data_IF_255294623166
#
_entry.id   IF_255294623166
#
_cell.length_a   1.000
_cell.length_b   1.000
_cell.length_c   1.000
_cell.angle_alpha   90.00
_cell.angle_beta   90.00
_cell.angle_gamma   90.00
#
_symmetry.space_group_name_H-M   'P 1'
#
loop_
_entity.id
_entity.type
_entity.pdbx_description
1 polymer ?
#
# COMPACT_ATOMS: atom_id res chain seq x y z
N UNK A 1 -39.61 -62.04 -13.43
CA UNK A 1 -38.38 -61.62 -13.40
C UNK A 1 -38.06 -60.59 -14.66
N UNK A 2 -38.51 -60.40 -15.87
CA UNK A 2 -38.14 -59.36 -16.55
C UNK A 2 -38.24 -58.10 -15.56
N UNK A 3 -39.58 -57.95 -14.71
CA UNK A 3 -40.04 -57.01 -14.17
C UNK A 3 -38.84 -55.82 -13.04
N UNK A 4 -38.00 -57.20 -12.18
CA UNK A 4 -37.11 -57.11 -11.45
C UNK A 4 -35.94 -56.45 -11.75
N UNK A 5 -35.68 -57.00 -12.84
CA UNK A 5 -33.97 -56.18 -13.19
C UNK A 5 -34.14 -55.33 -14.02
N UNK A 6 -35.74 -54.45 -14.53
CA UNK A 6 -35.36 -53.41 -15.04
C UNK A 6 -35.90 -52.10 -14.31
N UNK A 7 -36.14 -52.63 -12.31
CA UNK A 7 -36.02 -51.67 -11.51
C UNK A 7 -34.57 -51.21 -11.25
N UNK A 8 -33.46 -52.55 -11.15
CA UNK A 8 -32.32 -52.74 -10.65
C UNK A 8 -31.71 -51.46 -11.28
N UNK A 9 -31.77 -51.24 -12.53
CA UNK A 9 -30.48 -50.48 -13.53
C UNK A 9 -31.33 -48.81 -13.54
N UNK A 10 -32.23 -48.73 -12.88
CA UNK A 10 -32.86 -46.92 -13.21
C UNK A 10 -32.03 -46.67 -11.39
N UNK A 11 -31.74 -47.49 -10.24
CA UNK A 11 -31.27 -46.83 -9.45
C UNK A 11 -29.53 -46.72 -9.41
N UNK A 12 -28.75 -46.95 -10.72
CA UNK A 12 -27.74 -47.06 -10.63
C UNK A 12 -27.05 -45.91 -11.02
N UNK A 13 -27.90 -44.52 -11.42
CA UNK A 13 -27.61 -43.95 -12.33
C UNK A 13 -27.70 -42.25 -11.48
N UNK A 14 -27.25 -42.43 -10.20
CA UNK A 14 -27.71 -41.30 -9.68
C UNK A 14 -26.41 -41.32 -8.77
N UNK A 15 -25.10 -41.78 -9.30
CA UNK A 15 -23.65 -41.11 -8.28
C UNK A 15 -23.65 -40.29 -9.38
N UNK A 16 -24.06 -38.94 -8.89
CA UNK A 16 -23.46 -37.51 -9.42
C UNK A 16 -22.09 -37.52 -8.49
N UNK A 17 -21.23 -38.18 -9.80
CA UNK A 17 -19.80 -38.00 -9.76
C UNK A 17 -19.67 -36.52 -9.45
N UNK A 18 -19.80 -35.74 -8.45
CA UNK A 18 -19.21 -34.56 -8.49
C UNK A 18 -17.36 -34.29 -8.55
N UNK A 19 -16.99 -34.08 -9.86
CA UNK A 19 -16.05 -33.97 -10.57
C UNK A 19 -15.44 -32.96 -8.98
N UNK A 20 -14.19 -33.78 -8.63
CA UNK A 20 -13.11 -33.19 -7.50
C UNK A 20 -13.29 -31.48 -8.24
N UNK A 21 -13.35 -30.37 -7.66
CA UNK A 21 -13.36 -28.87 -7.90
C UNK A 21 -11.24 -28.60 -8.28
N UNK A 22 -11.36 -28.31 -9.25
CA UNK A 22 -9.77 -28.60 -9.32
C UNK A 22 -8.89 -27.42 -8.82
N UNK A 23 -8.22 -27.62 -7.65
CA UNK A 23 -7.82 -26.81 -6.71
C UNK A 23 -6.72 -25.46 -7.32
N UNK A 24 -7.28 -24.28 -7.42
CA UNK A 24 -6.80 -23.57 -7.92
C UNK A 24 -5.62 -22.31 -6.86
N UNK A 25 -3.95 -22.46 -7.37
CA UNK A 25 -3.24 -22.18 -6.42
C UNK A 25 -3.02 -21.00 -7.30
N UNK A 26 -3.65 -19.52 -6.41
CA UNK A 26 -2.78 -18.70 -6.43
C UNK A 26 -1.47 -18.17 -6.05
N UNK A 27 -0.83 -17.67 -7.08
CA UNK A 27 0.80 -17.25 -7.13
C UNK A 27 0.98 -15.52 -6.70
N UNK A 28 1.47 -15.40 -5.79
CA UNK A 28 1.54 -14.19 -5.07
C UNK A 28 2.83 -13.46 -4.86
N UNK A 29 3.44 -12.89 -5.95
CA UNK A 29 4.90 -12.19 -5.28
C UNK A 29 4.65 -10.77 -4.78
N UNK A 30 5.59 -10.84 -3.96
CA UNK A 30 6.04 -9.50 -2.77
C UNK A 30 7.24 -9.22 -2.53
N UNK A 31 7.45 -7.63 -2.18
CA UNK A 31 8.96 -7.52 -1.89
C UNK A 31 9.06 -7.62 -0.26
N UNK A 32 7.88 -7.99 0.41
CA UNK A 32 8.24 -8.41 1.96
C UNK A 32 8.99 -9.26 2.02
N UNK A 33 10.33 -9.27 3.08
CA UNK A 33 11.02 -9.80 3.08
C UNK A 33 10.25 -11.38 4.05
N UNK A 34 11.05 -12.63 3.89
CA UNK A 34 10.42 -13.52 4.26
C UNK A 34 10.55 -13.75 6.13
N UNK A 35 9.73 -13.70 6.93
CA UNK A 35 10.09 -13.79 8.29
C UNK A 35 9.27 -12.12 8.91
N UNK A 36 8.84 -11.57 8.06
CA UNK A 36 8.37 -10.64 8.74
C UNK A 36 6.42 -10.46 9.19
N UNK A 37 6.32 -9.91 9.70
CA UNK A 37 4.69 -9.44 10.69
C UNK A 37 4.00 -10.03 9.39
N UNK A 38 3.92 -8.82 8.25
CA UNK A 38 3.42 -9.42 7.40
C UNK A 38 3.37 -10.36 6.32
N UNK A 39 4.25 -10.99 6.21
CA UNK A 39 4.18 -12.56 5.36
C UNK A 39 4.04 -13.38 6.27
N UNK A 40 4.11 -13.33 7.69
CA UNK A 40 2.98 -14.92 8.53
C UNK A 40 1.89 -14.50 8.67
N UNK A 41 1.02 -12.98 8.81
CA UNK A 41 -0.47 -12.69 8.76
C UNK A 41 -0.76 -13.32 7.33
N UNK A 42 -0.19 -12.69 5.91
CA UNK A 42 -0.28 -13.27 4.92
C UNK A 42 -0.69 -14.86 4.55
N UNK A 43 0.15 -15.59 5.43
CA UNK A 43 -0.03 -16.94 5.48
C UNK A 43 -0.28 -17.21 6.17
N UNK A 44 -1.32 -16.53 7.56
CA UNK A 44 -2.54 -17.69 8.44
C UNK A 44 -3.81 -17.28 7.47
N UNK A 45 -3.45 -16.12 7.14
CA UNK A 45 -4.76 -15.95 6.02
C UNK A 45 -4.88 -16.66 4.69
N UNK A 46 -3.93 -17.39 4.44
CA UNK A 46 -4.10 -18.02 3.19
C UNK A 46 -4.26 -19.55 3.28
N UNK A 47 -3.82 -20.13 4.87
CA UNK A 47 -4.21 -21.30 5.79
C UNK A 47 -5.85 -21.24 6.06
N UNK A 48 -6.00 -20.39 6.71
CA UNK A 48 -7.84 -19.91 6.42
C UNK A 48 -8.30 -20.49 5.48
N UNK A 49 -8.27 -19.82 4.07
CA UNK A 49 -9.00 -19.66 3.40
C UNK A 49 -8.61 -21.09 2.67
N UNK A 50 -7.53 -21.86 2.72
CA UNK A 50 -7.28 -23.90 2.20
C UNK A 50 -8.31 -24.17 3.32
N UNK A 51 -8.54 -24.09 4.44
CA UNK A 51 -9.04 -24.44 5.29
C UNK A 51 -10.38 -24.44 4.96
N UNK A 52 -11.19 -23.67 5.22
CA UNK A 52 -12.88 -23.13 4.87
C UNK A 52 -13.01 -23.44 3.51
N UNK A 53 -12.49 -23.32 2.18
CA UNK A 53 -12.68 -23.95 1.04
C UNK A 53 -12.22 -25.50 0.89
N UNK A 54 -12.09 -26.57 1.62
CA UNK A 54 -11.66 -27.45 1.66
C UNK A 54 -10.47 -28.06 0.58
N UNK A 55 -9.49 -26.92 0.74
CA UNK A 55 -8.33 -26.86 0.07
C UNK A 55 -8.67 -26.83 -1.79
N UNK A 56 -9.36 -26.03 -2.17
CA UNK A 56 -10.12 -25.80 -3.82
C UNK A 56 -9.28 -24.47 -3.56
N UNK A 57 -9.14 -23.83 -3.53
CA UNK A 57 -8.44 -22.46 -3.09
C UNK A 57 -6.96 -22.62 -1.94
N UNK A 58 -5.82 -21.98 -2.95
CA UNK A 58 -4.97 -22.17 -1.83
C UNK A 58 -4.06 -20.92 -2.68
N UNK A 59 -3.15 -20.21 -1.75
CA UNK A 59 -2.31 -19.16 -2.06
C UNK A 59 -0.90 -20.15 -2.18
N UNK A 60 0.00 -19.25 -2.82
CA UNK A 60 1.80 -19.70 -3.04
C UNK A 60 2.28 -18.28 -2.55
N UNK A 61 2.97 -17.76 -2.28
CA UNK A 61 3.84 -16.74 -2.03
C UNK A 61 5.44 -16.92 -1.97
N UNK A 62 5.80 -15.35 -2.77
CA UNK A 62 7.40 -15.39 -3.48
C UNK A 62 7.53 -14.03 -2.87
N UNK A 63 8.15 -14.11 -1.56
CA UNK A 63 8.91 -13.20 -0.78
C UNK A 63 10.08 -12.40 -1.09
N UNK A 64 10.38 -11.44 -0.68
CA UNK A 64 12.11 -11.08 -1.01
C UNK A 64 12.27 -10.35 -2.20
N UNK A 65 10.96 -10.09 -2.96
CA UNK A 65 11.22 -9.42 -4.41
C UNK A 65 12.31 -10.40 -5.77
N UNK A 66 11.94 -11.97 -4.77
CA UNK A 66 12.40 -12.40 -6.02
C UNK A 66 11.85 -12.78 -7.38
N UNK A 67 10.30 -12.26 -7.59
CA UNK A 67 9.93 -11.88 -9.03
C UNK A 67 10.21 -10.96 -9.14
N UNK A 68 11.40 -9.94 -8.91
CA UNK A 68 11.07 -8.86 -9.84
C UNK A 68 10.56 -7.52 -8.89
N UNK A 69 10.52 -6.24 -9.30
CA UNK A 69 10.00 -5.34 -9.20
C UNK A 69 8.59 -5.19 -9.59
N UNK A 70 7.89 -4.01 -8.77
CA UNK A 70 6.27 -4.10 -9.12
C UNK A 70 5.96 -4.15 -10.74
N UNK A 71 6.77 -3.69 -12.07
CA UNK A 71 6.90 -3.90 -13.16
C UNK A 71 6.64 -4.85 -13.61
N UNK A 72 7.53 -5.55 -12.91
CA UNK A 72 7.87 -6.88 -13.84
C UNK A 72 6.97 -7.87 -12.71
N UNK A 73 6.80 -7.58 -11.64
CA UNK A 73 5.45 -8.53 -10.69
C UNK A 73 4.29 -8.45 -12.32
N UNK A 74 3.84 -7.03 -12.17
CA UNK A 74 2.63 -6.46 -13.16
C UNK A 74 2.60 -7.51 -14.45
N UNK A 75 4.08 -7.19 -15.20
CA UNK A 75 4.00 -7.91 -16.73
C UNK A 75 3.52 -9.64 -16.24
N UNK A 76 3.86 -10.45 -15.35
CA UNK A 76 3.96 -11.57 -15.23
C UNK A 76 2.53 -11.97 -14.58
N UNK A 77 1.71 -10.95 -14.29
CA UNK A 77 0.42 -11.46 -13.90
C UNK A 77 -0.32 -10.98 -15.25
N UNK A 78 0.06 -10.44 -15.88
CA UNK A 78 -0.33 -10.36 -17.51
C UNK A 78 -0.73 -11.15 -18.69
N UNK A 79 0.89 -11.69 -18.53
CA UNK A 79 1.09 -13.03 -18.93
C UNK A 79 0.72 -14.09 -18.50
N UNK A 80 -0.03 -14.24 -17.04
CA UNK A 80 -0.32 -15.38 -16.60
C UNK A 80 0.72 -15.93 -15.35
N UNK A 81 1.86 -16.12 -15.32
CA UNK A 81 3.05 -16.25 -15.27
C UNK A 81 2.31 -16.11 -13.28
N UNK A 82 2.54 -14.78 -13.29
CA UNK A 82 2.05 -15.07 -11.70
C UNK A 82 0.43 -14.80 -11.34
N UNK A 83 -0.06 -14.63 -10.55
CA UNK A 83 -1.92 -14.75 -10.62
C UNK A 83 -1.96 -13.36 -9.44
N UNK A 84 -1.02 -13.03 -9.17
CA UNK A 84 -1.15 -11.16 -7.92
C UNK A 84 -0.19 -10.93 -7.67
N UNK A 85 0.00 -10.13 -7.21
CA UNK A 85 1.51 -9.66 -6.20
C UNK A 85 0.59 -8.43 -5.16
N UNK A 86 1.61 -8.07 -4.45
CA UNK A 86 1.58 -7.09 -3.11
C UNK A 86 2.88 -6.02 -3.76
N UNK A 87 1.68 -5.20 -4.33
CA UNK A 87 2.05 -3.80 -4.98
C UNK A 87 2.02 -2.36 -4.25
N UNK A 88 3.11 -1.84 -4.11
CA UNK A 88 3.02 -0.45 -2.91
C UNK A 88 2.37 0.46 -3.89
N UNK A 89 2.19 1.45 -3.58
CA UNK A 89 1.36 2.85 -4.32
C UNK A 89 1.78 3.33 -5.21
N UNK A 90 3.24 3.58 -5.69
CA UNK A 90 3.98 3.90 -7.11
C UNK A 90 3.58 2.68 -7.82
N UNK A 91 3.77 1.64 -7.86
CA UNK A 91 3.09 0.50 -8.67
C UNK A 91 2.14 0.42 -9.55
N UNK A 92 1.13 0.48 -7.77
CA UNK A 92 -0.30 0.47 -8.16
C UNK A 92 -1.21 1.52 -9.29
N UNK A 93 -0.21 2.51 -9.25
CA UNK A 93 -0.69 3.85 -10.26
C UNK A 93 -0.84 3.45 -11.83
N UNK A 94 0.32 2.49 -12.16
CA UNK A 94 0.29 1.81 -13.50
C UNK A 94 -1.07 0.80 -13.69
N UNK A 95 -1.97 0.77 -13.02
CA UNK A 95 -3.23 -0.25 -13.11
C UNK A 95 -3.94 1.24 -13.01
N UNK A 96 -4.24 1.90 -12.09
CA UNK A 96 -5.41 3.00 -11.87
C UNK A 96 -4.46 3.79 -11.28
N UNK A 97 -4.51 5.04 -11.90
CA UNK A 97 -3.62 7.17 -11.53
C UNK A 97 -4.13 7.11 -9.99
N UNK A 98 -5.48 7.22 -10.43
CA UNK A 98 -6.16 7.98 -9.24
C UNK A 98 -6.18 7.73 -7.13
N UNK A 99 -5.37 5.97 -7.82
CA UNK A 99 -4.45 5.36 -7.04
C UNK A 99 -3.58 6.20 -5.58
N UNK A 100 -2.77 6.89 -7.01
CA UNK A 100 -2.25 7.87 -5.96
C UNK A 100 -2.16 9.37 -5.13
N UNK A 101 -3.72 9.36 -5.07
CA UNK A 101 -4.33 10.72 -4.61
C UNK A 101 -3.67 10.42 -2.98
N UNK A 102 -3.41 9.16 -2.09
CA UNK A 102 -2.95 9.16 -0.86
C UNK A 102 -1.38 9.59 -0.68
N UNK A 103 -0.72 9.53 -2.15
CA UNK A 103 0.83 9.72 -1.81
C UNK A 103 0.81 11.78 -2.16
N UNK A 104 -0.40 12.56 -2.36
CA UNK A 104 0.10 13.83 -2.08
C UNK A 104 0.79 14.20 -1.13
N UNK A 105 1.70 14.90 -1.28
CA UNK A 105 2.53 15.86 0.12
C UNK A 105 1.71 16.41 0.91
N UNK A 106 1.64 16.10 2.42
CA UNK A 106 1.41 17.19 3.10
C UNK A 106 -0.12 17.12 3.65
N UNK A 107 -0.82 15.45 3.21
CA UNK A 107 -2.31 15.57 2.96
C UNK A 107 -2.57 15.08 4.40
N UNK A 108 -1.88 14.46 4.47
CA UNK A 108 -2.97 13.86 6.56
C UNK A 108 -1.53 14.52 7.18
N UNK A 109 -2.45 14.33 8.75
CA UNK A 109 -1.59 15.35 9.59
C UNK A 109 -1.40 13.70 10.57
N UNK A 110 -2.61 13.35 10.68
CA UNK A 110 -2.98 12.26 12.11
C UNK A 110 -3.50 10.71 11.36
N UNK A 111 -3.13 10.01 12.17
CA UNK A 111 -3.67 8.53 11.68
C UNK A 111 -5.21 8.36 11.96
N UNK A 112 -6.24 9.40 12.33
CA UNK A 112 -7.42 9.15 12.82
C UNK A 112 -7.80 10.06 11.37
N UNK A 113 -7.11 10.86 11.14
CA UNK A 113 -7.73 11.93 9.98
C UNK A 113 -7.43 10.96 8.41
N UNK A 114 -6.17 9.85 8.42
CA UNK A 114 -6.27 9.08 7.86
C UNK A 114 -7.43 7.96 7.98
N UNK A 115 -7.91 7.26 8.84
CA UNK A 115 -8.59 6.20 9.31
C UNK A 115 -10.19 6.97 8.71
N UNK A 116 -10.68 8.52 8.74
CA UNK A 116 -11.96 8.99 8.39
C UNK A 116 -11.76 8.97 7.13
N UNK A 117 -10.49 9.59 6.33
CA UNK A 117 -11.03 9.75 4.79
C UNK A 117 -10.83 8.43 3.96
N UNK A 118 -9.84 7.20 4.69
CA UNK A 118 -9.89 6.02 4.18
C UNK A 118 -10.93 5.10 3.92
N UNK A 119 -11.88 5.24 5.30
CA UNK A 119 -13.20 4.65 5.41
C UNK A 119 -14.32 5.12 4.35
N UNK A 120 -13.92 6.43 3.59
CA UNK A 120 -14.85 6.84 2.74
C UNK A 120 -14.08 6.49 0.83
N UNK A 121 -12.43 6.71 0.99
CA UNK A 121 -12.03 6.55 -0.15
C UNK A 121 -11.85 5.11 -0.64
N UNK A 122 -11.37 4.63 0.28
CA UNK A 122 -10.93 3.13 -0.25
C UNK A 122 -11.83 2.44 -1.41
N UNK A 123 -13.06 2.62 -0.73
CA UNK A 123 -14.21 1.45 -1.77
C UNK A 123 -13.91 2.18 -3.16
N UNK A 124 -13.99 3.73 -3.09
CA UNK A 124 -13.60 3.74 -4.63
C UNK A 124 -12.48 3.36 -5.07
N UNK A 125 -11.41 3.39 -4.72
CA UNK A 125 -10.46 3.44 -5.26
C UNK A 125 -9.93 1.76 -5.55
N UNK A 126 -10.63 0.75 -4.70
CA UNK A 126 -10.69 -0.35 -4.44
C UNK A 126 -11.58 -0.99 -5.81
N UNK A 127 -12.60 -0.12 -6.21
CA UNK A 127 -13.76 -0.26 -7.00
C UNK A 127 -12.71 0.19 -8.69
N UNK A 128 -12.30 0.79 -8.81
CA UNK A 128 -11.33 1.78 -9.23
C UNK A 128 -9.75 0.59 -9.94
N UNK A 129 -9.32 -0.26 -9.21
CA UNK A 129 -8.78 -1.38 -8.96
C UNK A 129 -9.51 -2.50 -10.30
N UNK A 130 -10.59 -2.71 -9.52
CA UNK A 130 -11.18 -3.69 -10.11
C UNK A 130 -12.06 -3.50 -11.45
N UNK A 131 -12.42 -2.11 -12.15
CA UNK A 131 -12.66 -1.71 -13.62
C UNK A 131 -11.67 -1.84 -14.49
N UNK A 132 -9.96 -2.00 -13.64
CA UNK A 132 -8.38 -2.23 -14.38
C UNK A 132 -8.66 -3.35 -14.54
N UNK A 133 -9.67 -4.48 -13.91
CA UNK A 133 -8.74 -6.05 -14.23
C UNK A 133 -8.68 -6.66 -13.27
N UNK A 134 -8.59 -5.91 -11.73
CA UNK A 134 -8.04 -6.31 -10.15
C UNK A 134 -8.83 -6.39 -9.68
N UNK A 135 -8.62 -7.50 -9.00
CA UNK A 135 -9.54 -8.06 -7.33
C UNK A 135 -8.55 -6.90 -6.23
N UNK A 136 -8.82 -6.19 -5.46
CA UNK A 136 -8.39 -6.11 -4.13
C UNK A 136 -9.14 -6.38 -3.07
N UNK A 137 -8.87 -6.65 -1.69
CA UNK A 137 -9.36 -6.87 -0.80
C UNK A 137 -9.12 -5.87 0.22
N UNK A 138 -8.24 -4.71 0.50
CA UNK A 138 -7.95 -3.69 0.88
C UNK A 138 -6.66 -2.92 1.02
N UNK A 139 -6.33 -2.47 1.36
CA UNK A 139 -4.96 -1.47 1.57
C UNK A 139 -4.23 -1.74 2.86
N UNK A 140 -2.97 -2.01 2.82
CA UNK A 140 -2.34 -2.55 4.23
C UNK A 140 -1.31 -1.07 4.17
N UNK A 141 -1.91 -0.08 5.34
CA UNK A 141 -1.30 0.54 5.44
C UNK A 141 0.67 0.50 5.78
N UNK A 142 1.54 1.64 5.30
CA UNK A 142 2.78 1.77 5.68
C UNK A 142 3.00 2.65 6.25
N UNK A 143 2.20 3.22 6.99
CA UNK A 143 2.40 4.45 8.12
C UNK A 143 2.77 6.00 6.95
N UNK A 144 3.35 6.68 7.96
CA UNK A 144 3.35 8.29 7.56
C UNK A 144 5.00 7.99 7.03
N UNK A 145 5.26 8.61 5.81
CA UNK A 145 6.18 8.46 5.11
C UNK A 145 7.23 10.10 5.64
N UNK A 146 8.33 9.84 6.29
CA UNK A 146 9.42 10.78 6.71
C UNK A 146 10.52 11.01 5.57
N UNK A 147 11.12 12.05 5.50
CA UNK A 147 12.47 12.27 4.98
C UNK A 147 13.67 12.02 5.87
N UNK A 148 14.43 11.06 5.22
CA UNK A 148 15.36 10.41 6.11
C UNK A 148 16.78 10.97 5.27
N UNK A 149 17.91 11.48 5.74
CA UNK A 149 19.45 11.63 4.97
C UNK A 149 20.19 11.94 5.66
N UNK A 150 21.24 11.94 5.07
CA UNK A 150 23.04 12.45 5.77
C UNK A 150 22.78 13.72 5.97
N UNK A 151 22.14 14.82 6.03
CA UNK A 151 22.44 16.11 6.34
C UNK A 151 20.81 16.73 6.71
N UNK A 152 21.04 17.41 7.63
CA UNK A 152 19.82 18.18 8.37
C UNK A 152 19.15 18.71 7.17
N UNK A 153 17.91 18.51 7.15
CA UNK A 153 17.14 19.05 6.09
C UNK A 153 16.03 19.87 6.82
N UNK A 154 15.80 20.88 6.42
CA UNK A 154 14.89 22.33 7.48
C UNK A 154 13.72 22.90 6.49
N UNK A 155 14.65 23.43 5.70
CA UNK A 155 14.28 24.32 4.97
C UNK A 155 14.62 23.53 3.24
N UNK A 156 13.77 24.30 2.08
CA UNK A 156 14.20 23.95 0.82
C UNK A 156 14.99 23.50 0.17
N UNK A 157 16.10 25.11 0.84
CA UNK A 157 17.10 25.40 -0.05
C UNK A 157 17.92 24.15 0.90
N UNK A 158 18.12 23.54 2.09
CA UNK A 158 18.92 22.39 2.22
C UNK A 158 18.79 21.12 1.27
N UNK A 159 18.16 20.88 0.29
CA UNK A 159 18.42 19.66 -0.76
C UNK A 159 19.00 20.13 -1.79
N UNK A 160 19.82 21.45 -2.10
CA UNK A 160 20.55 21.57 -2.66
C UNK A 160 22.16 20.60 -2.78
N UNK A 161 22.17 19.94 -3.72
CA UNK A 161 23.42 19.39 -4.09
C UNK A 161 22.78 17.63 -3.16
N UNK A 162 21.77 17.61 -2.85
CA UNK A 162 21.22 16.05 -1.99
C UNK A 162 20.61 15.57 -3.33
N UNK A 163 21.09 13.75 -3.14
CA UNK A 163 20.44 12.91 -4.50
C UNK A 163 19.31 12.42 -3.65
N UNK A 164 17.60 13.13 -4.13
CA UNK A 164 16.90 12.48 -3.52
C UNK A 164 15.98 11.21 -4.25
N UNK A 165 15.88 10.05 -3.73
CA UNK A 165 15.11 9.37 -4.06
C UNK A 165 13.40 9.20 -4.34
N UNK A 166 12.92 9.08 -5.49
CA UNK A 166 11.76 8.92 -5.38
C UNK A 166 11.36 7.42 -5.67
N UNK A 167 10.07 6.94 -5.64
CA UNK A 167 9.68 5.48 -6.21
C UNK A 167 9.70 5.34 -7.44
N UNK A 168 10.36 4.11 -8.46
CA UNK A 168 9.89 4.27 -9.45
C UNK A 168 8.49 4.19 -10.39
N UNK A 169 8.48 4.83 -11.01
CA UNK A 169 6.44 5.38 -11.39
C UNK A 169 5.65 6.15 -10.64
N UNK A 170 6.70 6.58 -9.68
CA UNK A 170 5.73 7.57 -8.35
C UNK A 170 5.48 9.36 -8.79
N UNK A 171 4.68 9.18 -9.90
CA UNK A 171 4.68 10.40 -10.64
C UNK A 171 4.31 11.67 -9.66
N UNK A 172 3.62 11.47 -8.34
CA UNK A 172 3.05 12.23 -7.41
C UNK A 172 4.31 12.60 -6.49
N UNK A 173 5.37 11.90 -6.15
CA UNK A 173 6.64 12.58 -5.58
C UNK A 173 7.47 12.38 -6.14
N UNK A 174 7.63 12.11 -7.38
CA UNK A 174 8.27 13.19 -8.61
C UNK A 174 8.41 14.51 -8.53
N UNK A 175 6.88 14.81 -8.70
CA UNK A 175 6.49 16.21 -9.33
C UNK A 175 6.68 16.93 -7.60
N UNK A 176 6.53 16.22 -6.47
CA UNK A 176 6.63 17.03 -5.17
C UNK A 176 8.11 17.94 -5.37
N UNK A 177 9.07 16.63 -5.61
CA UNK A 177 10.79 17.37 -5.49
C UNK A 177 10.52 18.35 -7.08
N UNK A 178 9.80 18.29 -7.95
CA UNK A 178 10.19 18.74 -8.88
C UNK A 178 9.79 20.50 -8.71
N UNK A 179 8.48 20.48 -8.13
CA UNK A 179 7.97 22.03 -7.66
C UNK A 179 8.98 22.77 -7.09
N UNK A 180 9.78 22.40 -6.75
CA UNK A 180 10.75 22.64 -5.77
C UNK A 180 12.09 23.02 -6.09
N UNK A 181 12.31 22.70 -7.24
CA UNK A 181 13.60 22.32 -8.38
C UNK A 181 14.46 21.70 -7.78
N UNK A 182 14.71 20.39 -7.37
CA UNK A 182 15.14 18.76 -7.33
C UNK A 182 15.12 18.15 -8.18
N UNK A 183 15.96 17.78 -9.13
CA UNK A 183 15.76 16.07 -9.83
C UNK A 183 15.61 15.01 -9.31
N UNK A 184 14.48 14.46 -8.81
CA UNK A 184 14.80 13.26 -8.35
C UNK A 184 15.51 11.85 -8.72
N UNK A 185 16.34 11.45 -7.86
CA UNK A 185 16.49 9.51 -8.79
C UNK A 185 15.35 8.46 -8.30
N UNK A 186 14.90 8.57 -9.59
CA UNK A 186 14.12 7.35 -9.83
C UNK A 186 14.95 5.49 -9.38
N UNK A 187 14.48 5.08 -8.69
CA UNK A 187 15.14 3.65 -8.24
C UNK A 187 13.25 2.62 -7.92
N UNK A 188 14.20 2.01 -8.45
CA UNK A 188 12.89 0.28 -7.42
C UNK A 188 13.31 0.55 -6.14
N UNK A 189 12.02 0.30 -5.63
CA UNK A 189 12.68 -0.17 -3.87
C UNK A 189 13.29 -1.08 -3.35
N UNK A 190 13.44 -2.29 -4.17
CA UNK A 190 14.60 -3.28 -4.12
C UNK A 190 16.10 -3.02 -3.95
N UNK A 191 16.06 -1.61 -4.55
CA UNK A 191 17.64 -1.32 -5.42
C UNK A 191 17.94 0.29 -4.35
N UNK A 192 16.93 0.36 -3.52
CA UNK A 192 17.56 1.88 -2.51
C UNK A 192 18.60 1.67 -1.67
N UNK A 193 18.67 0.33 -1.09
CA UNK A 193 19.61 -0.12 -0.18
C UNK A 193 20.98 0.07 -0.49
N UNK A 194 21.15 -0.65 -1.81
CA UNK A 194 22.48 -0.40 -2.76
C UNK A 194 22.80 1.34 -3.26
N UNK A 195 21.43 1.86 -3.33
CA UNK A 195 21.49 2.99 -3.82
C UNK A 195 22.38 4.10 -2.84
N UNK A 196 22.08 4.15 -1.31
CA UNK A 196 22.39 4.51 -0.11
C UNK A 196 23.97 4.07 -0.18
N UNK A 197 24.52 2.53 0.06
CA UNK A 197 25.43 2.24 -0.22
C UNK A 197 26.89 2.71 -1.21
N UNK A 198 26.00 2.49 -2.46
CA UNK A 198 27.06 3.55 -3.21
C UNK A 198 27.05 5.16 -3.24
N UNK A 199 26.59 5.75 -2.47
CA UNK A 199 26.06 6.87 -2.47
C UNK A 199 25.37 7.74 -3.84
N UNK A 200 24.52 6.67 -4.84
CA UNK A 200 23.99 7.15 -5.64
C UNK A 200 22.87 7.93 -5.20
N UNK A 201 22.09 7.53 -3.95
CA UNK A 201 21.30 8.92 -3.33
C UNK A 201 21.66 8.55 -2.25
N UNK A 202 21.23 9.67 -1.51
CA UNK A 202 21.58 10.11 0.08
C UNK A 202 20.55 10.58 0.69
N UNK A 203 19.42 10.50 0.21
CA UNK A 203 18.17 11.55 0.59
C UNK A 203 17.26 10.69 0.34
N UNK A 204 15.63 9.59 1.15
CA UNK A 204 14.88 9.16 0.93
C UNK A 204 13.33 9.16 1.65
N UNK A 205 12.79 8.95 1.36
CA UNK A 205 11.19 9.43 2.02
C UNK A 205 10.81 7.96 2.59
N UNK A 206 10.81 7.39 3.62
CA UNK A 206 10.05 6.38 4.59
C UNK A 206 8.94 6.20 5.24
N UNK A 207 8.61 5.01 5.53
CA UNK A 207 8.07 4.96 7.39
C UNK A 207 9.07 4.40 7.87
N UNK A 208 9.12 4.77 9.57
CA UNK A 208 10.52 4.29 10.26
C UNK A 208 10.58 2.97 10.03
N UNK A 209 9.48 2.31 10.31
CA UNK A 209 9.10 0.95 10.09
C UNK A 209 9.81 -0.09 9.04
N UNK A 210 9.43 0.78 8.01
CA UNK A 210 9.81 0.04 6.13
C UNK A 210 11.86 0.46 6.57
N UNK A 211 12.22 1.70 7.26
CA UNK A 211 13.19 1.61 7.23
C UNK A 211 14.55 0.85 7.98
N UNK A 212 14.27 0.67 8.87
CA UNK A 212 14.33 -0.83 9.84
C UNK A 212 14.39 -2.15 9.13
N UNK A 213 13.26 -2.63 8.55
CA UNK A 213 13.07 -3.83 7.67
C UNK A 213 13.84 -3.66 6.50
N UNK A 214 13.52 -2.48 5.47
CA UNK A 214 14.69 -2.47 4.75
C UNK A 214 16.32 -2.33 4.85
N UNK A 215 16.70 -1.94 5.90
CA UNK A 215 17.99 -1.87 6.42
C UNK A 215 18.27 -0.16 6.18
N UNK A 216 17.88 0.94 5.62
CA UNK A 216 17.95 2.34 5.18
C UNK A 216 18.40 3.11 6.55
N UNK A 217 17.89 2.79 7.63
CA UNK A 217 18.43 3.22 8.66
C UNK A 217 19.91 3.37 9.07
N UNK A 218 20.65 2.38 8.71
CA UNK A 218 22.08 2.06 8.41
C UNK A 218 23.29 3.35 7.47
N UNK A 219 22.12 4.25 7.19
CA UNK A 219 22.78 4.81 6.30
C UNK A 219 22.66 6.56 5.98
N UNK A 220 21.22 6.24 6.67
CA UNK A 220 20.73 7.60 7.04
C UNK A 220 20.96 8.09 8.43
N UNK A 221 21.41 9.63 9.20
CA UNK A 221 21.47 10.26 10.00
C UNK A 221 20.35 11.08 10.91
N UNK A 222 19.64 11.64 9.61
CA UNK A 222 18.58 12.75 9.93
C UNK A 222 17.15 12.23 9.73
N UNK A 223 16.27 12.46 10.65
CA UNK A 223 14.84 12.37 10.72
C UNK A 223 13.89 14.07 10.00
N UNK A 224 13.93 14.50 9.55
CA UNK A 224 12.72 15.01 9.27
C UNK A 224 11.00 15.05 10.20
N UNK A 225 11.09 15.11 11.15
CA UNK A 225 9.38 15.21 12.51
C UNK A 225 8.94 15.48 11.44
N UNK A 226 8.14 15.35 10.20
CA UNK A 226 7.24 15.88 9.58
C UNK A 226 6.44 15.27 8.66
N UNK A 227 5.18 14.78 8.64
CA UNK A 227 4.68 13.56 8.14
C UNK A 227 4.70 14.43 6.18
N UNK A 228 5.43 13.57 5.49
CA UNK A 228 5.36 14.02 4.35
C UNK A 228 4.13 13.58 3.47
N UNK A 229 4.29 12.30 3.25
CA UNK A 229 3.01 11.23 2.58
C UNK A 229 2.73 10.41 3.28
N UNK A 230 1.40 9.74 3.21
CA UNK A 230 1.13 8.20 3.59
C UNK A 230 1.30 7.23 2.97
N UNK A 231 1.48 5.90 3.05
CA UNK A 231 2.32 4.82 2.76
C UNK A 231 1.38 3.95 2.20
N UNK A 232 1.14 3.24 1.45
CA UNK A 232 0.18 2.05 1.60
C UNK A 232 1.10 1.25 0.50
N UNK A 233 0.13 -0.40 0.61
CA UNK A 233 0.35 -1.27 -0.35
C UNK A 233 -1.50 -2.00 -0.67
N UNK A 234 -1.23 -2.38 -1.64
CA UNK A 234 -2.37 -3.44 -2.12
C UNK A 234 -1.76 -4.71 -2.36
N UNK A 235 -2.22 -6.18 -2.07
CA UNK A 235 -2.20 -7.50 -2.69
C UNK A 235 -3.37 -7.42 -3.94
N UNK A 236 -3.44 -6.92 -4.91
CA UNK A 236 -3.88 -7.27 -6.16
C UNK A 236 -4.00 -9.01 -7.03
N UNK A 237 -4.76 -9.16 -7.09
CA UNK A 237 -5.29 -10.48 -8.10
C UNK A 237 -5.85 -9.88 -9.54
N UNK A 238 -5.41 -10.54 -10.80
CA UNK A 238 -5.74 -10.53 -11.86
C UNK A 238 -7.38 -11.11 -11.62
N UNK A 239 -8.28 -10.36 -12.16
CA UNK A 239 -9.76 -10.75 -11.85
C UNK A 239 -10.05 -11.70 -13.21
N UNK A 240 -9.41 -11.79 -14.12
CA UNK A 240 -10.18 -13.03 -14.67
C UNK A 240 -9.19 -14.43 -13.98
N UNK A 241 -8.49 -14.28 -13.44
CA UNK A 241 -8.63 -15.24 -12.41
C UNK A 241 -8.83 -16.08 -11.11
N UNK A 242 -9.26 -14.98 -10.63
CA UNK A 242 -9.91 -14.58 -9.21
C UNK A 242 -11.39 -14.86 -9.98
N UNK A 243 -12.59 -15.02 -10.89
CA UNK A 243 -13.45 -15.27 -11.66
C UNK A 243 -13.16 -16.80 -11.73
N UNK A 244 -12.43 -17.79 -11.35
CA UNK A 244 -12.14 -19.01 -11.66
C UNK A 244 -12.61 -19.69 -10.98
N UNK A 245 -12.88 -19.20 -9.48
CA UNK A 245 -13.28 -20.35 -8.28
C UNK A 245 -14.41 -19.64 -7.79
N UNK A 246 -15.38 -20.67 -7.82
CA UNK A 246 -16.60 -20.27 -7.48
C UNK A 246 -17.18 -19.17 -6.68
N UNK A 247 -18.32 -18.74 -6.61
CA UNK A 247 -18.95 -17.55 -5.76
C UNK A 247 -18.64 -17.72 -4.19
N UNK A 248 -18.92 -18.49 -4.02
CA UNK A 248 -18.68 -19.12 -2.06
C UNK A 248 -17.52 -18.70 -2.17
N UNK A 249 -16.51 -19.39 -2.95
CA UNK A 249 -15.05 -19.37 -2.69
C UNK A 249 -14.36 -17.85 -2.87
N UNK A 250 -14.97 -17.13 -3.42
CA UNK A 250 -14.56 -15.66 -4.19
C UNK A 250 -14.97 -14.70 -2.85
N UNK A 251 -15.97 -15.32 -1.93
CA UNK A 251 -16.73 -14.71 -0.66
C UNK A 251 -15.62 -15.07 0.39
N UNK A 252 -15.39 -15.91 0.53
CA UNK A 252 -14.78 -16.58 2.02
C UNK A 252 -13.11 -15.82 1.44
N UNK A 253 -12.25 -15.70 0.68
CA UNK A 253 -11.82 -15.28 -0.13
C UNK A 253 -11.25 -13.69 0.58
N UNK A 254 -12.36 -13.19 0.16
CA UNK A 254 -12.57 -11.70 0.31
C UNK A 254 -12.72 -11.19 1.93
N UNK A 255 -13.73 -12.21 2.82
CA UNK A 255 -13.90 -12.05 4.03
C UNK A 255 -12.33 -11.94 4.98
N UNK A 256 -11.81 -13.36 4.27
CA UNK A 256 -10.59 -13.66 4.91
C UNK A 256 -9.70 -12.88 4.76
N UNK A 257 -9.29 -12.12 4.04
CA UNK A 257 -8.72 -11.12 3.24
C UNK A 257 -8.16 -9.90 3.84
N UNK A 258 -9.76 -9.44 4.24
CA UNK A 258 -10.47 -8.39 4.24
C UNK A 258 -10.35 -8.34 5.84
N UNK A 259 -10.39 -9.25 6.68
CA UNK A 259 -9.44 -9.34 7.49
C UNK A 259 -8.26 -9.33 8.13
N UNK A 260 -7.74 -10.05 7.47
CA UNK A 260 -6.13 -10.10 7.04
C UNK A 260 -5.24 -8.88 7.32
N UNK A 261 -5.91 -7.80 6.03
CA UNK A 261 -5.39 -6.70 6.26
C UNK A 261 -5.83 -5.60 7.28
N UNK A 262 -7.13 -5.64 8.25
CA UNK A 262 -7.35 -5.20 8.90
C UNK A 262 -6.89 -5.51 10.15
N UNK A 263 -6.22 -6.94 10.21
CA UNK A 263 -4.78 -7.26 11.21
C UNK A 263 -3.77 -6.82 10.76
N UNK A 264 -3.59 -6.50 9.54
CA UNK A 264 -2.05 -6.24 9.66
C UNK A 264 -1.74 -4.58 9.68
N UNK A 265 -2.85 -3.94 9.40
CA UNK A 265 -2.96 -2.61 9.46
C UNK A 265 -3.06 -2.00 10.86
N UNK A 266 -3.26 -2.96 12.26
CA UNK A 266 -3.17 -3.02 13.66
C UNK A 266 -1.44 -2.69 13.90
N UNK A 267 -1.10 -3.91 13.34
CA UNK A 267 0.21 -4.44 13.50
C UNK A 267 1.04 -3.49 13.21
N UNK A 268 0.90 -2.76 11.78
CA UNK A 268 1.79 -1.43 11.25
C UNK A 268 2.15 -0.74 12.30
N UNK A 269 0.60 0.28 12.36
CA UNK A 269 0.92 0.87 13.33
C UNK A 269 1.94 1.01 14.57
N UNK A 270 1.55 -0.48 15.69
CA UNK A 270 2.32 -0.86 16.34
C UNK A 270 3.74 -0.89 16.24
N UNK A 271 3.51 -1.30 15.23
CA UNK A 271 5.39 -1.55 14.30
C UNK A 271 6.06 -0.22 13.93
N UNK A 272 5.75 0.85 13.51
CA UNK A 272 5.76 2.31 13.34
C UNK A 272 6.42 2.68 14.41
N UNK A 273 5.83 2.63 15.27
CA UNK A 273 5.87 3.70 17.02
C UNK A 273 7.17 2.78 17.87
N UNK A 274 7.10 1.70 17.44
CA UNK A 274 8.63 0.85 17.62
C UNK A 274 9.56 1.24 16.99
N UNK A 275 9.25 1.14 15.85
CA UNK A 275 10.97 1.78 15.03
C UNK A 275 10.90 3.19 15.20
N UNK A 276 10.33 4.23 15.61
CA UNK A 276 10.36 5.32 15.84
C UNK A 276 11.55 5.28 16.83
N UNK A 277 11.01 4.63 17.70
CA UNK A 277 12.08 4.74 19.23
C UNK A 277 12.92 3.78 18.85
N UNK A 278 13.60 2.76 18.50
CA UNK A 278 14.36 2.09 17.96
C UNK A 278 15.17 2.83 16.85
N UNK A 279 14.78 3.87 15.83
CA UNK A 279 15.50 4.77 15.26
C UNK A 279 16.50 5.91 16.07
N UNK A 280 15.54 6.43 17.24
CA UNK A 280 16.17 7.17 18.11
C UNK A 280 17.41 6.64 18.83
N UNK A 281 16.86 5.54 19.35
CA UNK A 281 18.23 4.76 19.78
C UNK A 281 19.29 4.25 19.09
N UNK A 282 19.12 4.04 17.70
CA UNK A 282 20.35 3.99 16.99
C UNK A 282 20.86 5.23 16.56
N UNK A 283 20.47 6.24 17.62
CA UNK A 283 21.32 7.92 17.12
C UNK A 283 21.09 8.49 15.60
N UNK A 284 19.83 8.25 15.14
CA UNK A 284 18.92 8.82 14.25
C UNK A 284 18.70 10.15 15.43
N UNK A 285 19.06 11.55 14.40
CA UNK A 285 18.37 12.58 14.97
C UNK A 285 17.42 13.18 14.50
N UNK A 286 16.11 13.26 14.80
CA UNK A 286 14.55 13.65 14.56
C UNK A 286 14.72 15.30 14.57
N UNK A 287 14.24 15.97 13.39
CA UNK A 287 14.40 17.32 13.33
C UNK A 287 13.23 17.91 13.11
N UNK A 288 12.36 18.72 14.17
CA UNK A 288 11.33 19.39 14.20
C UNK A 288 10.99 20.77 13.71
N UNK A 289 10.02 20.45 13.04
CA UNK A 289 10.55 21.88 11.97
C UNK A 289 9.40 23.11 12.91
N UNK A 290 9.83 24.02 12.78
CA UNK A 290 9.09 25.28 13.34
C UNK A 290 7.47 25.58 12.58
N UNK A 291 6.55 25.91 12.94
CA UNK A 291 5.46 26.32 12.51
C UNK A 291 5.57 27.05 11.14
N UNK A 292 5.95 27.73 11.26
CA UNK A 292 6.56 28.71 10.12
C UNK A 292 6.98 28.00 8.62
N UNK A 293 8.39 27.19 9.12
CA UNK A 293 8.40 26.04 8.12
C UNK A 293 7.50 25.07 7.58
N UNK A 294 7.19 25.07 8.40
CA UNK A 294 5.59 23.30 7.99
C UNK A 294 5.12 24.21 7.00
N UNK A 295 4.45 25.54 7.60
CA UNK A 295 3.66 26.36 6.51
C UNK A 295 4.01 26.31 5.17
N UNK A 296 5.75 26.46 4.80
CA UNK A 296 6.44 26.40 3.24
C UNK A 296 6.61 25.05 2.91
N UNK A 297 6.26 23.63 3.10
CA UNK A 297 6.19 22.45 3.11
C UNK A 297 4.33 22.22 2.80
N UNK A 298 3.66 22.97 3.26
CA UNK A 298 1.77 22.72 2.55
C UNK A 298 1.85 23.61 1.45
N UNK A 299 2.79 24.35 0.71
CA UNK A 299 2.39 25.11 -0.61
C UNK A 299 2.69 24.24 -1.22
N UNK A 300 3.37 23.01 -0.77
CA UNK A 300 4.33 22.53 -1.89
C UNK A 300 2.99 21.24 -2.66
N UNK A 301 2.00 20.82 -1.79
CA UNK A 301 0.69 19.94 -1.95
C UNK A 301 -0.11 20.48 -2.72
N UNK A 302 -0.11 22.10 -2.65
CA UNK A 302 -0.97 22.72 -4.17
C UNK A 302 -0.50 22.70 -4.90
N UNK A 303 0.74 22.66 -5.28
CA UNK A 303 1.52 22.92 -6.49
C UNK A 303 1.45 21.57 -7.74
N UNK A 304 1.58 20.50 -6.08
CA UNK A 304 1.45 19.37 -6.83
C UNK A 304 0.07 18.66 -7.25
N UNK A 305 -0.73 18.85 -6.53
CA UNK A 305 -2.50 18.87 -7.13
C UNK A 305 -2.87 19.09 -8.43
N UNK A 306 -2.70 20.72 -8.50
CA UNK A 306 -2.69 21.23 -9.70
C UNK A 306 -1.76 21.03 -10.94
N UNK A 307 -0.63 20.52 -10.22
CA UNK A 307 0.34 20.05 -11.74
C UNK A 307 -0.38 18.48 -12.28
N UNK A 308 -0.75 17.31 -11.07
CA UNK A 308 -1.39 16.37 -11.43
C UNK A 308 -2.42 16.47 -12.18
N UNK A 309 -3.51 17.07 -11.42
CA UNK A 309 -4.92 17.40 -12.46
C UNK A 309 -4.45 17.94 -13.83
N UNK A 310 -3.79 18.94 -13.69
CA UNK A 310 -3.67 19.24 -15.33
C UNK A 310 -2.39 18.18 -16.38
N UNK A 311 -1.59 17.16 -15.58
CA UNK A 311 -1.32 16.35 -16.37
C UNK A 311 -2.45 15.17 -16.61
N UNK A 312 -3.71 15.35 -16.17
CA UNK A 312 -4.32 14.45 -15.61
C UNK A 312 -3.96 12.87 -14.97
N UNK A 313 -3.26 12.93 -14.68
CA UNK A 313 -2.33 11.87 -13.66
C UNK A 313 -3.65 11.40 -12.52
N UNK A 314 -4.16 12.50 -11.58
CA UNK A 314 -5.45 12.81 -10.81
C UNK A 314 -6.23 13.16 -11.46
N UNK A 315 -7.53 12.66 -11.39
CA UNK A 315 -8.83 13.19 -11.94
C UNK A 315 -9.21 13.74 -11.06
N UNK A 316 -9.89 15.09 -11.43
CA UNK A 316 -10.74 16.36 -11.01
C UNK A 316 -11.32 16.11 -9.82
N UNK A 317 -12.08 14.58 -9.94
CA UNK A 317 -13.21 13.95 -9.22
C UNK A 317 -12.16 13.41 -8.00
N UNK A 318 -11.56 12.87 -7.99
CA UNK A 318 -10.83 11.76 -6.76
C UNK A 318 -10.06 13.49 -6.14
N UNK A 319 -9.31 14.36 -6.44
CA UNK A 319 -9.00 15.15 -5.78
C UNK A 319 -9.79 16.02 -5.14
N UNK A 320 -11.09 16.40 -5.73
CA UNK A 320 -12.24 16.73 -5.16
C UNK A 320 -13.19 16.46 -3.87
N UNK A 321 -12.81 14.83 -4.33
CA UNK A 321 -13.92 14.43 -3.20
C UNK A 321 -13.12 13.75 -1.80
N UNK A 322 -11.07 13.67 -2.21
CA UNK A 322 -10.57 13.55 -0.88
C UNK A 322 -10.84 14.97 0.25
N UNK A 323 -10.09 16.47 -1.00
CA UNK A 323 -10.50 17.36 -0.19
C UNK A 323 -11.99 18.04 0.61
N UNK A 324 -13.50 16.92 -0.20
CA UNK A 324 -14.31 17.30 0.60
C UNK A 324 -13.84 16.35 2.13
N UNK A 325 -13.81 15.00 2.28
CA UNK A 325 -13.55 14.54 3.47
C UNK A 325 -12.59 15.21 4.38
N UNK A 326 -11.53 15.73 3.78
CA UNK A 326 -10.38 16.29 4.59
C UNK A 326 -11.21 17.57 5.74
N UNK A 327 -11.87 18.62 5.00
CA UNK A 327 -12.39 19.37 5.52
C UNK A 327 -13.47 19.25 6.40
N UNK A 328 -14.66 18.38 5.72
CA UNK A 328 -15.31 17.49 6.75
C UNK A 328 -14.97 17.00 8.22
N UNK A 329 -13.34 16.52 7.75
CA UNK A 329 -12.71 16.28 9.18
C UNK A 329 -12.27 16.96 10.12
N UNK A 330 -11.02 18.17 9.55
CA UNK A 330 -11.38 18.93 10.13
C UNK A 330 -12.17 20.22 10.66
N UNK A 331 -13.44 20.10 10.35
CA UNK A 331 -14.60 20.93 10.56
C UNK A 331 -15.03 20.53 12.14
N UNK A 332 -15.11 19.41 11.68
CA UNK A 332 -15.32 18.64 13.49
C UNK A 332 -14.73 18.37 14.38
N UNK A 333 -13.33 18.21 13.93
CA UNK A 333 -12.23 18.21 14.77
C UNK A 333 -11.99 19.56 15.22
N UNK A 334 -12.43 20.91 14.95
CA UNK A 334 -12.17 22.15 15.19
C UNK A 334 -13.10 22.50 16.13
N UNK A 335 -14.91 21.63 15.90
CA UNK A 335 -15.90 22.63 16.49
C UNK A 335 -15.60 21.27 17.98
N UNK A 336 -15.21 20.24 17.89
CA UNK A 336 -15.26 19.48 19.12
C UNK A 336 -14.23 19.76 19.93
N UNK A 337 -13.10 20.66 19.94
CA UNK A 337 -11.98 21.39 20.20
C UNK A 337 -12.75 22.30 21.60
N UNK A 338 -13.53 23.21 20.58
CA UNK A 338 -14.39 24.11 21.00
C UNK A 338 -15.44 24.14 22.25
N UNK A 339 -16.14 22.84 21.61
CA UNK A 339 -16.66 22.66 23.02
C UNK A 339 -16.14 22.20 24.06
N UNK A 340 -15.06 21.48 24.14
CA UNK A 340 -14.41 21.12 25.39
C UNK A 340 -13.32 22.47 26.28
N UNK A 341 -13.15 23.26 25.37
CA UNK A 341 -12.62 24.42 26.38
C UNK A 341 -13.40 25.41 26.72
N UNK A 342 -14.83 25.23 26.41
CA UNK A 342 -16.13 25.88 26.80
C UNK A 342 -16.59 25.34 27.83
N UNK A 343 -16.44 23.79 28.30
CA UNK A 343 -16.63 22.83 29.89
C UNK A 343 -15.82 23.32 30.73
N UNK A 344 -14.28 23.28 30.37
CA UNK A 344 -13.08 23.29 31.22
C UNK A 344 -13.47 25.02 31.36
#
# INVERSE_FOLDING_TARGET
MRRLLMMLTLLATAICTTAPAQALTFKIATIAPDGTAWMDEMRKGADEIKTRTSGRVKFRFFPGGIMGNDQSVLRKIRIGQLHGGAIVSGGLTAIYPDIGIYSLPFTFRTEEEVDYVRQKMDPLLINGLKQNGFVSFGFAEGGFAYLMSNQSIKVIDDFKGQKVWVPQNDDVSRAAFESVGISPISLALSDVLTGLQTGLIDTIAGSASGAIALQWHTRVKYLMDEPLSYLYAAMVISEKRFRRISADDQAIVSEVMGNTFNRLNKLNRQDDLSARAALQAQGITFIKLSPQLTGQWFDIRKKVELSMTQKGVLSKEIVNTLQKHLDAYRAAAVTAQQHRATIN
#
